data_IF_431213624213
#
_entry.id   IF_431213624213
#
_cell.length_a   1.000
_cell.length_b   1.000
_cell.length_c   1.000
_cell.angle_alpha   90.00
_cell.angle_beta   90.00
_cell.angle_gamma   90.00
#
_symmetry.space_group_name_H-M   'P 1'
#
loop_
_entity.id
_entity.type
_entity.pdbx_description
1 polymer ?
#
# COMPACT_ATOMS: atom_id res chain seq x y z
N UNK A 1 2.21 9.87 14.39
CA UNK A 1 2.97 10.36 13.26
C UNK A 1 3.48 9.16 12.16
N UNK A 2 2.57 9.05 10.91
CA UNK A 2 3.50 7.62 10.07
C UNK A 2 4.20 8.76 9.43
N UNK A 3 5.51 7.89 9.37
CA UNK A 3 7.09 8.46 9.09
C UNK A 3 6.88 7.79 7.14
N UNK A 4 7.51 8.91 6.18
CA UNK A 4 7.37 8.56 5.07
C UNK A 4 8.26 6.89 5.25
N UNK A 5 7.46 5.97 4.01
CA UNK A 5 8.27 4.60 4.38
C UNK A 5 7.78 3.59 5.11
N UNK A 6 6.95 4.32 6.24
CA UNK A 6 6.43 2.74 7.31
C UNK A 6 5.16 2.63 6.94
N UNK A 7 5.04 1.46 7.23
CA UNK A 7 3.72 0.26 6.68
C UNK A 7 2.62 0.81 6.96
N UNK A 8 2.32 2.24 8.44
CA UNK A 8 0.68 2.99 8.31
C UNK A 8 1.03 4.32 7.02
N UNK A 9 2.11 4.54 6.54
CA UNK A 9 2.38 5.46 5.49
C UNK A 9 1.92 4.83 4.28
N UNK A 10 2.31 3.50 3.82
CA UNK A 10 2.31 2.84 2.86
C UNK A 10 0.76 2.30 2.62
N UNK A 11 0.04 2.07 3.61
CA UNK A 11 -1.16 1.66 3.75
C UNK A 11 -1.85 2.96 3.57
N UNK A 12 -1.93 4.13 3.98
CA UNK A 12 -2.65 5.32 3.72
C UNK A 12 -2.41 5.81 2.50
N UNK A 13 -1.49 5.53 2.35
CA UNK A 13 -1.43 5.76 0.45
C UNK A 13 -1.86 4.74 -0.47
N UNK A 14 -1.68 3.89 -0.22
CA UNK A 14 -2.70 2.77 -1.13
C UNK A 14 -4.02 2.94 -1.08
N UNK A 15 -4.66 3.08 0.46
CA UNK A 15 -5.92 3.82 0.48
C UNK A 15 -6.96 4.94 -0.09
N UNK A 16 -5.50 5.87 -0.46
CA UNK A 16 -5.89 7.24 -0.90
C UNK A 16 -6.20 6.76 -2.22
N UNK A 17 -5.04 5.40 -3.15
CA UNK A 17 -5.58 5.30 -4.57
C UNK A 17 -6.95 4.88 -4.91
N UNK A 18 -7.27 4.24 -3.77
CA UNK A 18 -8.59 3.40 -3.67
C UNK A 18 -8.36 2.06 -3.74
N UNK A 19 -6.93 1.24 -3.37
CA UNK A 19 -6.50 0.12 -2.75
C UNK A 19 -7.15 -0.28 -1.37
N UNK A 20 -7.79 -0.55 -1.01
CA UNK A 20 -8.33 -1.33 0.41
C UNK A 20 -8.20 -2.61 0.75
N UNK A 21 -7.69 -3.34 -0.03
CA UNK A 21 -7.03 -4.85 -0.11
C UNK A 21 -6.28 -5.11 -1.85
N UNK A 22 -5.86 -6.26 -1.21
CA UNK A 22 -4.50 -6.55 -1.83
C UNK A 22 -5.20 -7.14 -3.40
N UNK A 23 -4.93 -6.92 -4.75
CA UNK A 23 -5.62 -6.98 -5.55
C UNK A 23 -5.47 -8.98 -6.13
N UNK A 24 -4.34 -9.46 -5.67
CA UNK A 24 -4.42 -10.72 -5.88
C UNK A 24 -5.49 -11.60 -4.56
N UNK A 25 -5.30 -11.18 -3.57
CA UNK A 25 -5.64 -12.04 -2.38
C UNK A 25 -6.81 -11.58 -1.73
N UNK A 26 -7.44 -10.63 -2.27
CA UNK A 26 -8.35 -9.37 -1.53
C UNK A 26 -8.60 -9.13 0.11
N UNK A 27 -7.19 -10.12 0.41
CA UNK A 27 -7.27 -9.30 1.81
C UNK A 27 -6.84 -7.97 2.21
N UNK A 28 -7.09 -7.67 3.59
CA UNK A 28 -6.76 -6.28 3.99
C UNK A 28 -4.90 -5.86 3.58
N UNK A 29 -4.80 -4.68 3.15
CA UNK A 29 -3.63 -4.25 3.52
C UNK A 29 -2.65 -4.31 4.63
N UNK A 30 -3.41 -4.35 5.50
CA UNK A 30 -2.37 -4.40 6.74
C UNK A 30 -1.77 -5.29 7.77
N UNK A 31 -2.25 -6.31 6.96
CA UNK A 31 -1.98 -7.82 7.49
C UNK A 31 -0.54 -8.51 6.71
N UNK A 32 -0.15 -7.47 5.79
CA UNK A 32 0.92 -7.27 4.86
C UNK A 32 2.08 -6.91 5.43
N UNK A 33 3.38 -7.35 4.81
CA UNK A 33 4.51 -6.76 5.65
C UNK A 33 5.09 -5.39 4.66
N UNK A 34 5.65 -4.51 5.03
CA UNK A 34 5.76 -3.24 4.73
C UNK A 34 6.55 -3.62 3.05
N UNK A 35 7.18 -4.29 3.09
CA UNK A 35 7.89 -4.86 1.50
C UNK A 35 7.04 -5.29 0.83
N UNK A 36 5.53 -5.30 1.47
CA UNK A 36 4.42 -6.07 0.00
C UNK A 36 4.02 -5.11 -0.01
N UNK A 37 3.84 -4.11 0.94
CA UNK A 37 2.82 -2.55 0.42
C UNK A 37 3.71 -1.50 -0.13
N UNK A 38 4.85 -1.79 0.36
CA UNK A 38 5.69 -1.07 -0.85
C UNK A 38 5.82 -1.10 -2.35
N UNK A 39 5.63 -2.87 -2.67
CA UNK A 39 5.75 -3.11 -4.30
C UNK A 39 4.34 -2.61 -4.60
N UNK A 40 3.16 -2.51 -4.06
CA UNK A 40 1.90 -2.29 -4.45
C UNK A 40 2.03 -0.89 -4.70
N UNK A 41 2.53 0.04 -4.26
CA UNK A 41 2.66 1.34 -3.54
C UNK A 41 3.74 1.88 -5.56
N UNK A 42 4.83 1.14 -5.11
CA UNK A 42 5.10 1.58 -6.35
C UNK A 42 4.41 0.74 -8.05
N UNK A 43 3.89 -0.58 -7.75
CA UNK A 43 3.26 -0.89 -8.85
C UNK A 43 1.45 -0.30 -9.43
N UNK A 44 0.77 0.36 -8.17
CA UNK A 44 -0.07 1.59 -8.35
C UNK A 44 -0.19 2.48 -8.44
N UNK A 45 0.99 3.58 -7.24
CA UNK A 45 0.90 4.80 -7.02
C UNK A 45 1.77 5.49 -7.61
N UNK A 46 2.69 4.78 -7.96
CA UNK A 46 4.34 5.46 -8.68
C UNK A 46 4.03 5.12 -10.56
N UNK A 47 3.51 4.20 -10.88
CA UNK A 47 3.27 3.96 -12.09
C UNK A 47 2.43 4.53 -12.83
N UNK A 48 1.22 5.45 -12.23
CA UNK A 48 0.07 6.51 -12.37
C UNK A 48 0.83 7.48 -12.81
N UNK A 49 2.01 7.70 -12.87
CA UNK A 49 2.79 9.33 -13.08
C UNK A 49 3.88 9.25 -13.91
#
# INVERSE_FOLDING_TARGET
MAHFGSKGWLVKQLKEAGITHHPDERRKLEIYKASVLYRLYQKYVLKDK
#
